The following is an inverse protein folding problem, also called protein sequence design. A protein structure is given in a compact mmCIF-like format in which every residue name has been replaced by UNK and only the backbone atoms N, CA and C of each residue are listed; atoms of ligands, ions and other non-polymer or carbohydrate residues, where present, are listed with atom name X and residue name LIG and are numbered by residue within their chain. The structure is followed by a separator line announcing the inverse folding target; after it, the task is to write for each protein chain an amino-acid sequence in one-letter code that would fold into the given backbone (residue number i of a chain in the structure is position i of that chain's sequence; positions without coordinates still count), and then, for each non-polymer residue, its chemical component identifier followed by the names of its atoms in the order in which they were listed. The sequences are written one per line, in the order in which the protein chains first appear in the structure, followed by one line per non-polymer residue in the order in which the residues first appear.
data_IF_785067375888
#
_entry.id   IF_785067375888
#
_cell.length_a   1.000
_cell.length_b   1.000
_cell.length_c   1.000
_cell.angle_alpha   90.00
_cell.angle_beta   90.00
_cell.angle_gamma   90.00
#
_symmetry.space_group_name_H-M   'P 1'
#
loop_
_entity.id
_entity.type
_entity.pdbx_description
1 polymer ?
#
# COMPACT_ATOMS: atom_id res chain seq x y z
N UNK A 1 -13.18 2.90 15.99
CA UNK A 1 -12.64 3.56 14.79
C UNK A 1 -11.95 2.65 13.63
N UNK A 2 -10.78 1.96 14.39
CA UNK A 2 -10.32 1.40 13.21
C UNK A 2 -10.81 0.01 12.67
N UNK A 3 -11.45 -0.69 13.49
CA UNK A 3 -12.31 -1.81 13.45
C UNK A 3 -13.20 -1.02 12.06
N UNK A 4 -13.89 -0.25 11.92
CA UNK A 4 -14.91 0.07 11.32
C UNK A 4 -14.24 0.42 9.79
N UNK A 5 -13.10 1.37 9.92
CA UNK A 5 -12.11 1.57 9.13
C UNK A 5 -11.32 0.20 8.50
N UNK A 6 -11.14 -0.91 8.82
CA UNK A 6 -11.16 -2.34 7.94
C UNK A 6 -12.38 -2.65 7.81
N UNK A 7 -13.30 -3.09 7.62
CA UNK A 7 -14.34 -3.37 7.69
C UNK A 7 -14.80 -2.36 5.77
N UNK A 8 -14.25 -1.44 6.20
CA UNK A 8 -14.77 -0.05 5.32
C UNK A 8 -13.94 -0.66 3.73
N UNK A 9 -12.82 -0.89 4.47
CA UNK A 9 -11.58 -1.35 3.49
C UNK A 9 -11.65 -2.74 2.76
N UNK A 10 -12.52 -3.78 3.22
CA UNK A 10 -12.39 -5.08 3.19
C UNK A 10 -13.97 -5.04 2.24
N UNK A 11 -14.94 -4.07 2.37
CA UNK A 11 -15.97 -4.22 1.54
C UNK A 11 -15.73 -3.34 0.58
N UNK A 12 -14.43 -2.40 0.35
CA UNK A 12 -14.76 -1.61 -0.99
C UNK A 12 -14.32 -2.21 -2.37
N UNK A 13 -14.20 -3.26 -2.37
CA UNK A 13 -14.32 -4.54 -3.51
C UNK A 13 -15.46 -5.05 -4.05
N UNK A 14 -16.52 -4.71 -3.09
CA UNK A 14 -17.86 -5.71 -3.16
C UNK A 14 -18.64 -4.39 -2.97
N UNK A 15 -18.98 -3.93 -2.26
CA UNK A 15 -20.24 -3.38 -2.00
C UNK A 15 -19.35 -1.50 -1.88
N UNK A 16 -19.43 -0.85 -2.68
CA UNK A 16 -18.84 1.06 -2.70
C UNK A 16 -19.94 1.47 -1.34
N UNK A 17 -21.09 1.20 -1.82
CA UNK A 17 -22.00 2.16 -0.71
C UNK A 17 -21.73 1.92 0.36
N UNK A 18 -21.55 0.43 0.94
CA UNK A 18 -21.84 -0.18 2.27
C UNK A 18 -19.61 0.55 2.73
N UNK A 19 -19.07 0.46 1.67
CA UNK A 19 -17.62 0.93 1.97
C UNK A 19 -17.64 2.56 2.50
N UNK A 20 -18.24 3.49 1.45
CA UNK A 20 -18.37 4.64 1.87
C UNK A 20 -19.22 5.13 3.09
N UNK A 21 -20.04 4.09 3.18
CA UNK A 21 -20.71 4.67 4.55
C UNK A 21 -20.15 4.51 5.70
N UNK A 22 -19.57 3.19 5.69
CA UNK A 22 -18.29 2.77 6.78
C UNK A 22 -17.02 3.97 7.12
N UNK A 23 -16.78 4.42 6.08
CA UNK A 23 -15.68 5.15 6.16
C UNK A 23 -16.18 6.25 6.49
N UNK A 24 -17.39 7.10 6.30
CA UNK A 24 -17.95 8.36 6.53
C UNK A 24 -18.36 8.04 8.28
N UNK A 25 -18.58 7.00 9.23
CA UNK A 25 -18.73 6.95 10.38
C UNK A 25 -16.95 6.42 10.81
N UNK A 26 -16.29 6.30 10.32
CA UNK A 26 -14.43 6.25 10.75
C UNK A 26 -14.49 7.57 10.90
N UNK A 27 -14.79 8.43 9.56
CA UNK A 27 -14.03 9.59 9.37
C UNK A 27 -14.93 10.60 10.98
N UNK A 28 -15.93 10.32 11.12
CA UNK A 28 -16.96 11.33 12.48
C UNK A 28 -15.95 10.76 13.70
N UNK A 29 -15.94 9.50 13.71
CA UNK A 29 -14.59 8.80 14.73
C UNK A 29 -13.67 9.28 14.90
N UNK A 30 -13.04 9.26 13.64
CA UNK A 30 -11.47 10.17 13.97
C UNK A 30 -11.80 11.24 14.26
N UNK A 31 -12.42 12.45 14.03
CA UNK A 31 -13.24 13.81 14.10
C UNK A 31 -12.98 13.83 16.08
N UNK A 32 -13.72 12.94 16.08
CA UNK A 32 -14.58 12.91 17.54
C UNK A 32 -13.02 12.32 18.61
N UNK A 33 -12.17 11.60 17.72
CA UNK A 33 -11.12 11.22 18.39
C UNK A 33 -9.65 11.77 18.22
N UNK A 34 -9.51 12.89 17.88
CA UNK A 34 -8.49 14.19 17.18
C UNK A 34 -7.66 13.42 16.53
N UNK A 35 -8.52 12.48 15.69
CA UNK A 35 -7.10 11.82 14.92
C UNK A 35 -7.25 12.69 13.45
N UNK A 36 -8.58 13.48 13.39
CA UNK A 36 -8.26 14.31 12.15
C UNK A 36 -8.91 16.01 12.76
N UNK A 37 -8.28 16.62 12.43
CA UNK A 37 -8.92 17.85 12.71
C UNK A 37 -9.13 18.89 11.33
N UNK A 38 -9.43 20.17 11.51
CA UNK A 38 -10.06 21.07 10.78
C UNK A 38 -9.28 21.63 9.42
N UNK A 39 -7.92 21.07 9.38
CA UNK A 39 -6.85 21.42 8.62
C UNK A 39 -7.36 20.79 7.37
N UNK A 40 -7.84 19.45 7.50
CA UNK A 40 -8.41 18.26 6.70
C UNK A 40 -9.51 18.92 5.32
N UNK A 41 -9.80 19.64 5.77
CA UNK A 41 -10.73 20.46 5.11
C UNK A 41 -10.03 20.64 3.52
N UNK A 42 -8.66 21.13 3.58
CA UNK A 42 -8.07 21.69 2.69
C UNK A 42 -7.57 20.36 1.56
N UNK A 43 -7.44 19.03 2.33
CA UNK A 43 -7.37 17.85 1.27
C UNK A 43 -9.03 17.87 0.92
N UNK A 44 -10.16 17.88 1.74
CA UNK A 44 -11.64 17.46 0.83
C UNK A 44 -11.77 18.84 -0.16
N UNK A 45 -11.68 20.04 0.22
CA UNK A 45 -11.83 20.76 -0.76
C UNK A 45 -11.09 20.37 -2.05
N UNK A 46 -10.14 20.23 -2.00
CA UNK A 46 -9.18 19.89 -3.55
C UNK A 46 -9.74 18.62 -4.02
N UNK A 47 -10.19 17.33 -3.37
CA UNK A 47 -10.78 16.57 -4.04
C UNK A 47 -12.35 16.73 -4.76
N UNK A 48 -12.73 17.55 -3.66
CA UNK A 48 -14.13 17.98 -4.19
C UNK A 48 -13.61 19.20 -6.00
N UNK A 49 -12.80 19.78 -5.59
CA UNK A 49 -12.01 20.56 -6.64
C UNK A 49 -12.15 19.68 -8.04
N UNK A 50 -11.13 18.55 -7.93
CA UNK A 50 -11.15 17.55 -8.74
C UNK A 50 -12.21 17.22 -9.16
N UNK A 51 -13.72 16.72 -8.50
CA UNK A 51 -14.11 15.80 -8.57
C UNK A 51 -15.23 16.77 -9.52
N UNK A 52 -15.74 18.30 -9.52
CA UNK A 52 -16.40 19.51 -10.06
C UNK A 52 -15.70 19.44 -11.15
N UNK A 53 -14.37 19.42 -11.42
CA UNK A 53 -13.73 19.34 -12.83
C UNK A 53 -13.60 18.29 -13.53
N UNK A 54 -14.24 16.96 -13.26
CA UNK A 54 -14.58 15.39 -14.00
C UNK A 54 -15.76 15.88 -14.52
N UNK A 55 -16.88 16.28 -13.67
CA UNK A 55 -17.88 16.51 -13.91
C UNK A 55 -18.33 17.71 -14.90
N UNK A 56 -18.09 18.79 -14.72
CA UNK A 56 -18.24 20.05 -15.89
C UNK A 56 -17.31 19.74 -17.23
N UNK A 57 -16.40 18.96 -16.97
CA UNK A 57 -15.54 19.04 -18.24
C UNK A 57 -14.92 17.49 -19.03
N UNK A 58 -15.89 16.33 -18.71
CA UNK A 58 -16.12 15.21 -18.80
C UNK A 58 -15.98 14.45 -20.19
N UNK A 59 -16.20 15.68 -20.91
CA UNK A 59 -15.46 15.32 -22.79
C UNK A 59 -14.24 16.13 -22.91
N UNK A 60 -13.26 16.74 -22.49
CA UNK A 60 -12.26 17.41 -22.44
C UNK A 60 -11.03 16.58 -22.05
N UNK A 61 -9.86 16.08 -23.04
CA UNK A 61 -9.36 15.52 -22.75
C UNK A 61 -7.74 16.16 -21.42
N UNK A 62 -8.06 17.47 -21.59
CA UNK A 62 -7.36 18.32 -20.39
C UNK A 62 -7.62 17.82 -19.32
N UNK A 63 -9.51 18.41 -18.96
CA UNK A 63 -9.83 18.31 -17.83
C UNK A 63 -9.82 16.77 -17.59
N UNK A 64 -10.05 15.70 -17.95
CA UNK A 64 -9.77 14.72 -17.66
C UNK A 64 -8.31 13.81 -16.93
N UNK A 65 -7.04 14.51 -18.18
CA UNK A 65 -6.11 14.59 -17.36
C UNK A 65 -5.82 14.96 -15.96
N UNK A 66 -5.81 16.04 -15.92
CA UNK A 66 -5.46 17.31 -14.76
C UNK A 66 -6.49 16.41 -12.90
N UNK A 67 -8.04 16.12 -13.61
CA UNK A 67 -8.46 15.37 -12.64
C UNK A 67 -7.58 14.18 -12.06
N UNK A 68 -6.99 12.90 -13.02
CA UNK A 68 -6.53 11.89 -13.09
C UNK A 68 -5.34 12.38 -12.19
N UNK A 69 -4.02 13.15 -12.73
CA UNK A 69 -3.42 13.50 -11.98
C UNK A 69 -3.35 13.92 -10.34
N UNK A 70 -4.18 14.99 -10.49
CA UNK A 70 -4.25 15.79 -9.15
C UNK A 70 -4.68 14.41 -7.91
N UNK A 71 -6.01 13.95 -8.16
CA UNK A 71 -6.11 12.71 -7.50
C UNK A 71 -4.88 11.99 -7.68
N UNK A 72 -4.28 11.71 -8.28
CA UNK A 72 -3.06 10.62 -8.08
C UNK A 72 -2.17 11.08 -7.04
N UNK A 73 -1.33 12.23 -7.39
CA UNK A 73 -0.77 12.98 -6.89
C UNK A 73 -1.22 13.36 -5.12
N UNK A 74 -3.03 13.29 -4.96
CA UNK A 74 -3.47 13.45 -3.64
C UNK A 74 -3.30 12.09 -3.02
N UNK A 75 -3.16 11.05 -3.81
CA UNK A 75 -3.64 9.55 -2.93
C UNK A 75 -1.23 9.52 -2.48
N UNK A 76 -0.46 10.14 -3.64
CA UNK A 76 0.88 9.68 -3.34
C UNK A 76 1.27 11.00 -1.79
N UNK A 77 0.47 12.34 -2.16
CA UNK A 77 1.04 12.96 -0.56
C UNK A 77 -0.18 12.09 0.69
N UNK A 78 -1.19 11.57 0.63
CA UNK A 78 -1.54 10.86 1.58
C UNK A 78 -0.63 9.98 2.33
N UNK A 79 0.78 9.11 1.13
CA UNK A 79 1.23 8.16 1.25
C UNK A 79 2.53 8.53 1.95
N UNK A 80 2.85 9.74 1.65
CA UNK A 80 4.00 10.22 2.49
C UNK A 80 3.66 11.28 3.51
N UNK A 81 2.13 11.34 4.10
CA UNK A 81 1.43 12.01 4.72
C UNK A 81 2.27 13.75 5.29
N UNK A 82 1.66 14.16 3.89
CA UNK A 82 1.96 15.47 3.62
C UNK A 82 0.60 16.32 3.67
N UNK A 83 -0.67 15.57 3.88
CA UNK A 83 -1.44 16.83 4.19
C UNK A 83 -1.93 16.85 5.30
N UNK A 84 -2.24 18.19 5.68
CA UNK A 84 -2.39 18.80 7.16
C UNK A 84 -4.08 17.85 7.93
N UNK A 85 -3.79 17.76 8.83
CA UNK A 85 -5.23 17.71 9.56
C UNK A 85 -5.17 16.18 9.87
N UNK A 86 -4.20 15.27 9.66
CA UNK A 86 -4.38 13.77 9.72
C UNK A 86 -3.21 13.42 11.58
N UNK A 87 -3.39 13.30 12.55
CA UNK A 87 -2.64 13.15 13.73
C UNK A 87 -2.53 11.68 13.62
N UNK A 88 -1.93 10.78 13.12
CA UNK A 88 -1.66 9.49 12.72
C UNK A 88 -1.22 9.11 14.34
N UNK A 89 -1.73 8.11 15.45
CA UNK A 89 -1.30 8.08 16.70
C UNK A 89 -0.16 7.13 16.66
N UNK A 90 0.62 6.69 17.16
CA UNK A 90 1.59 5.96 17.58
C UNK A 90 0.85 4.82 18.58
N UNK A 91 1.33 3.25 17.67
CA UNK A 91 0.94 2.57 18.46
C UNK A 91 1.54 1.94 19.03
N UNK A 92 3.54 1.80 18.52
CA UNK A 92 4.32 1.40 19.09
C UNK A 92 5.56 2.30 19.04
N UNK A 93 5.93 2.45 20.25
CA UNK A 93 6.94 3.46 19.95
C UNK A 93 8.39 2.66 20.43
N UNK A 94 9.82 2.72 19.41
CA UNK A 94 10.87 2.77 19.57
C UNK A 94 10.71 0.81 20.12
N UNK A 95 9.97 -0.21 20.16
CA UNK A 95 10.27 -1.23 20.54
C UNK A 95 11.37 -2.15 19.74
N UNK A 96 11.96 -2.58 20.28
CA UNK A 96 12.81 -3.75 19.56
C UNK A 96 12.45 -5.15 20.02
N UNK A 97 12.36 -5.88 18.64
CA UNK A 97 11.95 -7.42 18.88
C UNK A 97 12.58 -8.05 18.59
N UNK A 98 13.70 -7.99 18.98
CA UNK A 98 14.88 -8.75 18.86
C UNK A 98 16.10 -8.04 19.48
N UNK A 99 17.18 -8.51 19.74
CA UNK A 99 18.46 -7.99 20.43
C UNK A 99 19.65 -7.64 19.32
N UNK A 100 19.42 -8.22 17.86
CA UNK A 100 20.44 -7.75 16.80
C UNK A 100 19.51 -6.80 16.28
N UNK A 101 18.20 -6.46 16.28
CA UNK A 101 17.00 -5.51 15.53
C UNK A 101 17.30 -4.21 16.01
N UNK A 102 16.71 -3.35 14.81
CA UNK A 102 16.55 -1.63 15.28
C UNK A 102 15.70 -1.50 15.98
N UNK A 103 15.52 -0.26 16.98
CA UNK A 103 14.20 -0.28 17.14
C UNK A 103 13.32 0.10 16.39
N UNK A 104 11.80 -0.24 16.64
CA UNK A 104 10.99 -0.06 15.68
C UNK A 104 9.36 1.04 16.22
N UNK A 105 9.27 1.76 15.49
CA UNK A 105 7.71 2.63 16.00
C UNK A 105 6.78 2.77 14.50
N UNK A 106 5.78 2.28 15.11
CA UNK A 106 4.70 1.76 14.48
C UNK A 106 3.17 3.01 14.54
N UNK A 107 2.50 3.35 13.54
CA UNK A 107 1.40 4.50 13.28
C UNK A 107 0.69 3.42 13.13
N UNK A 108 -0.43 3.84 13.31
CA UNK A 108 -1.91 3.53 12.50
C UNK A 108 -2.42 4.91 11.68
N UNK A 109 -1.81 4.43 10.39
CA UNK A 109 -2.22 5.54 9.43
C UNK A 109 -3.41 5.78 8.36
N UNK A 110 -4.29 6.65 9.11
CA UNK A 110 -5.43 7.21 9.00
C UNK A 110 -5.60 8.07 7.30
N UNK A 111 -4.69 8.59 6.79
CA UNK A 111 -4.33 9.37 6.31
C UNK A 111 -4.26 8.52 4.61
N UNK A 112 -2.91 7.50 5.14
CA UNK A 112 -2.69 5.88 4.11
C UNK A 112 -3.69 5.22 3.99
N UNK A 113 -4.57 4.80 4.48
CA UNK A 113 -5.66 4.66 4.61
C UNK A 113 -6.87 4.26 3.23
N UNK A 114 -6.97 5.99 3.45
CA UNK A 114 -7.80 6.81 2.59
C UNK A 114 -7.53 6.64 0.91
N UNK A 115 -6.21 6.14 0.19
CA UNK A 115 -5.52 5.73 -0.93
C UNK A 115 -6.38 4.79 -1.73
N UNK A 116 -6.71 3.67 -1.36
CA UNK A 116 -7.57 3.24 -2.23
C UNK A 116 -9.16 3.80 -2.11
N UNK A 117 -9.68 4.55 -1.58
CA UNK A 117 -10.41 5.01 -1.55
C UNK A 117 -10.79 6.05 -2.86
N UNK A 118 -9.44 6.98 -2.97
CA UNK A 118 -9.25 8.14 -4.20
C UNK A 118 -9.19 7.16 -5.22
N UNK A 119 -8.10 6.48 -5.20
CA UNK A 119 -7.92 5.77 -6.57
C UNK A 119 -9.29 5.19 -7.26
N UNK A 120 -10.23 4.44 -6.62
CA UNK A 120 -11.61 4.27 -6.83
C UNK A 120 -11.95 5.08 -7.91
N UNK A 121 -12.17 6.62 -7.54
CA UNK A 121 -12.57 7.16 -8.33
C UNK A 121 -11.94 7.40 -9.58
N UNK A 122 -10.62 7.10 -9.52
CA UNK A 122 -9.94 7.39 -10.91
C UNK A 122 -10.43 6.05 -12.08
N UNK A 123 -10.64 4.91 -11.70
CA UNK A 123 -10.38 3.56 -12.06
C UNK A 123 -11.47 2.72 -11.20
N UNK A 124 -12.52 2.29 -12.34
CA UNK A 124 -13.29 1.02 -11.89
C UNK A 124 -12.93 -0.48 -11.42
N UNK A 125 -11.75 -0.40 -12.65
CA UNK A 125 -10.55 -1.98 -12.34
C UNK A 125 -9.83 -1.95 -11.10
N UNK A 126 -9.52 -1.24 -9.92
CA UNK A 126 -8.60 -1.43 -9.37
C UNK A 126 -8.43 -2.44 -7.96
N UNK A 127 -9.88 -3.06 -7.88
CA UNK A 127 -9.09 -4.28 -7.47
C UNK A 127 -9.56 -5.37 -8.16
N UNK A 128 -10.26 -5.39 -9.54
CA UNK A 128 -9.91 -6.60 -10.03
C UNK A 128 -10.10 -5.88 -11.73
N UNK A 129 -8.95 -7.15 -12.57
CA UNK A 129 -8.65 -7.27 -13.71
C UNK A 129 -9.05 -8.32 -14.24
N UNK A 130 -9.94 -8.37 -16.00
CA UNK A 130 -9.80 -9.63 -16.58
C UNK A 130 -8.12 -10.10 -16.86
N UNK A 131 -8.60 -11.34 -16.62
CA UNK A 131 -6.97 -11.91 -16.53
C UNK A 131 -6.94 -13.03 -18.08
N UNK A 132 -6.63 -13.03 -19.29
CA UNK A 132 -6.80 -13.59 -20.28
C UNK A 132 -6.22 -15.65 -19.95
N UNK A 133 -5.45 -15.65 -19.31
CA UNK A 133 -5.11 -16.94 -19.41
C UNK A 133 -4.75 -17.60 -17.82
N UNK A 134 -5.01 -18.75 -17.64
CA UNK A 134 -4.51 -19.76 -16.18
C UNK A 134 -3.25 -19.53 -16.28
N UNK A 135 -2.95 -19.35 -14.97
CA UNK A 135 -1.23 -19.51 -14.75
C UNK A 135 -0.93 -20.87 -13.58
N UNK A 136 0.11 -21.66 -14.42
CA UNK A 136 0.29 -23.32 -13.68
C UNK A 136 0.80 -22.85 -12.10
N UNK A 137 0.21 -23.86 -11.58
CA UNK A 137 0.44 -24.25 -10.26
C UNK A 137 1.99 -24.02 -9.99
N UNK A 138 2.62 -24.54 -10.59
CA UNK A 138 4.38 -24.49 -10.07
C UNK A 138 4.82 -23.10 -10.43
N UNK A 139 4.18 -22.28 -11.31
CA UNK A 139 4.55 -20.81 -11.16
C UNK A 139 4.23 -20.00 -9.62
N UNK A 140 3.11 -20.33 -9.68
CA UNK A 140 2.34 -19.84 -8.40
C UNK A 140 3.49 -20.55 -6.97
N UNK A 141 3.93 -21.75 -6.73
CA UNK A 141 5.02 -22.32 -6.13
C UNK A 141 6.25 -21.61 -6.27
N UNK A 142 6.69 -21.53 -7.70
CA UNK A 142 7.88 -20.40 -7.70
C UNK A 142 7.96 -18.92 -7.02
N UNK A 143 6.33 -18.44 -7.63
CA UNK A 143 6.21 -17.03 -7.18
C UNK A 143 6.46 -16.83 -5.91
N UNK A 144 5.70 -18.01 -5.31
CA UNK A 144 5.41 -17.82 -3.50
C UNK A 144 6.79 -18.08 -3.10
N UNK A 145 7.34 -19.22 -3.29
CA UNK A 145 9.28 -19.20 -3.26
C UNK A 145 9.92 -17.99 -2.93
N UNK A 146 9.88 -17.45 -4.11
CA UNK A 146 10.58 -15.94 -4.24
C UNK A 146 10.59 -14.78 -2.65
N UNK A 147 9.37 -15.29 -2.18
CA UNK A 147 9.10 -14.17 -0.70
C UNK A 147 10.40 -14.55 0.02
N UNK A 148 10.88 -15.76 0.43
CA UNK A 148 11.45 -16.16 1.45
C UNK A 148 13.15 -16.08 0.32
N UNK A 149 12.77 -16.12 -0.80
CA UNK A 149 14.51 -16.39 -0.86
C UNK A 149 14.93 -14.60 -1.01
N UNK A 150 14.14 -13.58 -1.51
CA UNK A 150 14.47 -12.20 -1.29
C UNK A 150 14.83 -11.89 0.40
N UNK A 151 14.00 -11.99 1.09
CA UNK A 151 14.75 -12.15 2.70
C UNK A 151 16.39 -12.75 2.85
N UNK A 152 15.91 -13.94 2.21
CA UNK A 152 17.37 -14.86 2.36
C UNK A 152 18.72 -14.00 1.72
N UNK A 153 18.31 -13.62 0.52
CA UNK A 153 19.21 -12.85 -0.68
C UNK A 153 19.47 -11.41 0.37
N UNK A 154 18.35 -10.93 1.06
CA UNK A 154 18.86 -9.79 2.08
C UNK A 154 19.79 -10.41 3.04
N UNK A 155 19.81 -11.50 3.60
CA UNK A 155 20.96 -11.87 4.68
C UNK A 155 21.85 -12.01 4.13
N UNK A 156 22.45 -12.41 2.80
CA UNK A 156 23.72 -12.78 2.06
C UNK A 156 24.59 -11.54 2.14
N UNK A 157 23.54 -10.56 1.51
CA UNK A 157 23.75 -8.80 0.97
C UNK A 157 23.91 -8.52 3.07
N UNK A 158 23.83 -8.92 3.84
CA UNK A 158 24.30 -8.55 5.60
C UNK A 158 22.97 -7.75 5.74
N UNK A 159 22.01 -6.72 4.75
CA UNK A 159 20.91 -6.16 5.51
C UNK A 159 19.96 -7.01 6.41
N UNK A 160 19.76 -8.07 6.36
CA UNK A 160 19.04 -8.98 7.79
C UNK A 160 20.16 -10.07 8.51
N UNK A 161 19.73 -10.44 9.27
CA UNK A 161 19.91 -12.03 10.14
C UNK A 161 18.63 -12.71 10.25
N UNK A 162 18.16 -13.92 10.53
CA UNK A 162 18.13 -14.71 10.52
C UNK A 162 17.76 -14.68 12.43
N UNK A 163 16.39 -14.15 12.50
CA UNK A 163 16.17 -13.43 14.07
C UNK A 163 14.67 -14.06 14.48
N UNK A 164 14.26 -15.05 14.95
CA UNK A 164 12.97 -15.59 15.58
C UNK A 164 12.32 -14.99 16.31
N UNK A 165 10.80 -14.63 16.10
CA UNK A 165 10.36 -13.50 17.27
C UNK A 165 8.82 -13.56 17.24
N UNK A 166 7.50 -13.13 18.03
CA UNK A 166 6.44 -13.33 18.17
C UNK A 166 6.38 -12.35 19.55
N UNK A 167 5.91 -11.01 18.94
CA UNK A 167 5.82 -9.72 19.76
C UNK A 167 4.09 -10.32 19.97
N UNK A 168 3.93 -9.86 20.88
CA UNK A 168 2.51 -9.66 21.69
C UNK A 168 1.55 -8.61 20.79
N UNK A 169 2.50 -7.52 20.44
CA UNK A 169 1.32 -6.58 19.27
C UNK A 169 1.20 -7.23 17.85
N UNK A 170 1.53 -8.28 17.77
CA UNK A 170 1.22 -8.78 16.23
C UNK A 170 -0.26 -8.41 15.74
N UNK A 171 -0.96 -8.71 16.54
CA UNK A 171 -2.39 -8.60 15.80
C UNK A 171 -2.67 -7.02 15.63
N UNK A 172 -1.69 -5.88 16.17
CA UNK A 172 -1.60 -4.41 15.71
C UNK A 172 -1.05 -4.17 14.21
N UNK A 173 0.03 -4.86 14.70
CA UNK A 173 0.70 -4.89 12.93
C UNK A 173 -0.13 -5.73 11.85
N UNK A 174 -0.70 -6.45 12.18
CA UNK A 174 -1.76 -7.61 11.11
C UNK A 174 -2.40 -6.44 10.53
N UNK A 175 -3.03 -5.75 11.62
CA UNK A 175 -3.50 -4.86 11.10
C UNK A 175 -3.33 -3.50 9.87
N UNK A 176 -2.19 -3.26 10.58
CA UNK A 176 -1.68 -1.38 10.19
C UNK A 176 -1.31 -2.14 8.92
N UNK A 177 -0.24 -3.41 8.74
CA UNK A 177 0.52 -3.49 7.79
C UNK A 177 -0.22 -4.48 6.54
N UNK A 178 -1.25 -5.05 7.10
CA UNK A 178 -2.22 -5.61 5.85
C UNK A 178 -3.30 -4.17 4.99
N UNK A 179 -4.08 -3.72 5.97
CA UNK A 179 -5.21 -2.59 6.03
C UNK A 179 -4.86 -1.09 5.11
N UNK A 180 -3.38 -0.63 5.84
CA UNK A 180 -2.79 0.89 5.97
C UNK A 180 -1.57 0.88 5.07
N UNK A 181 -0.76 -0.40 4.99
CA UNK A 181 0.42 -0.14 4.74
C UNK A 181 0.16 -0.99 3.08
N UNK A 182 0.15 -2.38 3.34
CA UNK A 182 0.21 -3.37 1.74
C UNK A 182 -1.02 -2.80 1.20
N UNK A 183 -2.37 -2.60 1.57
CA UNK A 183 -3.60 -2.23 0.59
C UNK A 183 -3.58 -0.83 -0.19
N UNK A 184 -3.00 -0.16 0.40
CA UNK A 184 -2.65 1.19 0.32
C UNK A 184 -1.47 1.43 -0.85
N UNK A 185 -0.48 0.63 -0.56
CA UNK A 185 0.35 0.61 -1.64
C UNK A 185 0.52 -0.02 -3.26
N UNK A 186 -0.27 -1.12 -2.84
CA UNK A 186 -0.62 -2.27 -3.99
C UNK A 186 -1.97 -1.59 -4.80
N UNK A 187 -3.13 -1.01 -3.89
CA UNK A 187 -3.58 0.20 -4.52
C UNK A 187 -3.11 1.63 -5.40
N UNK A 188 -1.97 1.41 -5.36
CA UNK A 188 -1.18 2.54 -5.99
C UNK A 188 -0.44 2.04 -7.15
N UNK A 189 0.65 1.24 -6.92
CA UNK A 189 1.12 0.67 -7.74
C UNK A 189 0.71 -0.23 -8.85
N UNK A 190 -0.34 -1.41 -8.34
CA UNK A 190 -0.71 -2.12 -9.33
C UNK A 190 -1.78 -2.17 -9.44
N UNK A 191 -2.63 -1.42 -8.71
CA UNK A 191 -4.35 -1.46 -8.79
C UNK A 191 -4.10 0.07 -9.98
N UNK A 192 -3.35 0.95 -10.11
CA UNK A 192 -3.55 2.51 -10.46
C UNK A 192 -2.31 1.82 -11.70
N UNK A 193 -1.23 2.44 -11.29
CA UNK A 193 0.36 2.80 -12.21
C UNK A 193 0.12 1.66 -13.02
N UNK A 194 0.68 0.30 -12.50
CA UNK A 194 1.21 -0.79 -13.05
C UNK A 194 -0.09 -1.07 -14.25
N UNK A 195 -1.45 -1.12 -13.41
CA UNK A 195 -2.19 -0.89 -14.64
C UNK A 195 -2.76 0.04 -15.90
N UNK A 196 -2.37 1.13 -15.29
CA UNK A 196 -2.34 2.38 -16.48
C UNK A 196 -1.57 2.32 -17.49
N UNK A 197 0.26 2.09 -16.88
CA UNK A 197 0.84 1.85 -18.02
C UNK A 197 0.83 0.34 -18.74
N UNK A 198 -0.05 -0.15 -18.10
CA UNK A 198 -0.12 -1.41 -19.27
C UNK A 198 -1.36 -1.01 -20.47
N UNK A 199 -2.17 -0.13 -20.20
CA UNK A 199 -2.97 0.31 -21.49
C UNK A 199 -2.24 0.71 -22.51
N UNK A 200 -0.93 1.44 -22.10
CA UNK A 200 -0.29 2.39 -22.95
C UNK A 200 1.33 1.54 -23.91
N UNK A 201 1.90 1.01 -22.52
CA UNK A 201 2.58 -0.59 -22.88
C UNK A 201 2.46 -1.72 -23.14
N UNK A 202 3.55 -2.57 -22.98
CA UNK A 202 3.23 -3.64 -23.00
C UNK A 202 3.42 -4.07 -20.92
N UNK A 203 2.99 -5.53 -20.65
CA UNK A 203 2.54 -5.74 -19.41
C UNK A 203 3.90 -6.00 -18.85
N UNK A 204 4.86 -6.13 -19.54
CA UNK A 204 6.08 -6.60 -18.93
C UNK A 204 6.56 -5.14 -18.82
N UNK A 205 6.20 -4.24 -19.54
CA UNK A 205 6.98 -2.68 -19.14
C UNK A 205 6.46 -1.94 -17.74
N UNK A 206 4.94 -2.36 -18.24
CA UNK A 206 4.53 -1.62 -17.21
C UNK A 206 5.05 -2.51 -15.67
N UNK A 207 4.86 -3.93 -15.27
CA UNK A 207 5.42 -4.31 -14.24
C UNK A 207 6.73 -3.63 -13.96
N UNK A 208 7.50 -3.92 -15.03
CA UNK A 208 8.95 -3.25 -14.60
C UNK A 208 9.22 -2.04 -14.05
N UNK A 209 8.16 -1.28 -14.86
CA UNK A 209 8.47 0.44 -13.87
C UNK A 209 7.73 0.67 -12.65
N UNK A 210 6.80 -0.09 -12.75
CA UNK A 210 5.80 -0.07 -11.22
C UNK A 210 6.80 -0.43 -10.52
N UNK A 211 7.40 -1.57 -10.47
CA UNK A 211 8.39 -2.07 -9.58
C UNK A 211 9.48 -1.48 -9.18
N UNK A 212 10.67 -0.76 -9.92
CA UNK A 212 11.15 0.44 -10.03
C UNK A 212 10.66 1.92 -9.19
N UNK A 213 9.62 2.04 -9.57
CA UNK A 213 8.79 2.82 -9.18
C UNK A 213 8.91 2.97 -7.57
N UNK A 214 8.24 1.96 -7.10
CA UNK A 214 8.16 1.28 -5.91
C UNK A 214 8.85 0.65 -4.69
N UNK A 215 10.30 0.37 -5.96
CA UNK A 215 11.81 0.51 -5.03
C UNK A 215 12.10 2.03 -4.77
N UNK A 216 12.08 2.77 -5.44
CA UNK A 216 12.69 4.10 -5.33
C UNK A 216 11.60 4.89 -4.04
N UNK A 217 10.40 4.81 -3.69
CA UNK A 217 9.62 4.59 -2.49
C UNK A 217 10.19 4.56 -1.60
N UNK A 218 10.72 3.62 -1.07
CA UNK A 218 11.73 3.51 -0.07
C UNK A 218 13.43 3.80 -0.16
N UNK A 219 13.89 4.66 -1.03
CA UNK A 219 15.20 5.45 -0.83
C UNK A 219 15.69 5.86 0.30
N UNK A 220 14.19 6.28 1.26
CA UNK A 220 15.25 6.50 2.46
C UNK A 220 15.66 5.10 3.50
N UNK A 221 14.99 4.75 2.99
CA UNK A 221 15.70 3.36 3.71
C UNK A 221 17.47 2.52 3.14
N UNK A 222 18.11 3.74 2.37
CA UNK A 222 19.46 3.33 1.44
C UNK A 222 18.82 2.42 0.08
N UNK A 223 19.95 2.13 -0.46
CA UNK A 223 20.12 1.67 -1.59
C UNK A 223 19.85 0.18 -1.46
N UNK A 224 20.01 -0.88 -0.53
CA UNK A 224 19.89 -2.11 -0.32
C UNK A 224 18.61 -2.64 -0.52
N UNK A 225 17.44 -1.15 0.45
CA UNK A 225 16.21 -1.24 0.67
C UNK A 225 15.58 -1.16 -0.80
N UNK A 226 16.08 -0.15 -1.15
CA UNK A 226 15.64 0.09 -2.61
C UNK A 226 15.82 -0.87 -3.92
N UNK A 227 17.07 -1.81 -3.69
CA UNK A 227 17.13 -2.81 -4.35
C UNK A 227 16.07 -4.46 -4.34
N UNK A 228 15.83 -4.40 -3.07
CA UNK A 228 14.95 -5.69 -2.11
C UNK A 228 13.58 -5.26 -2.58
N UNK A 229 13.36 -3.56 -2.16
CA UNK A 229 11.82 -3.10 -2.60
C UNK A 229 11.07 -3.10 -3.82
N UNK A 230 12.23 -3.14 -4.77
CA UNK A 230 12.47 -3.24 -6.48
C UNK A 230 12.16 -4.51 -6.98
N UNK A 231 12.82 -6.04 -6.04
CA UNK A 231 12.45 -7.41 -6.43
C UNK A 231 11.05 -7.55 -5.91
N UNK A 232 11.13 -7.37 -4.69
CA UNK A 232 9.45 -7.61 -4.12
C UNK A 232 8.79 -7.06 -5.03
N UNK A 233 8.73 -5.54 -5.34
CA UNK A 233 7.75 -4.80 -6.44
C UNK A 233 7.35 -5.89 -7.69
N UNK A 234 8.59 -6.85 -7.89
CA UNK A 234 8.40 -7.57 -9.25
C UNK A 234 7.26 -8.76 -9.01
N UNK A 235 7.37 -9.08 -7.37
CA UNK A 235 6.45 -10.45 -7.12
C UNK A 235 5.13 -10.20 -6.82
N UNK A 236 5.22 -8.95 -6.71
CA UNK A 236 3.61 -8.31 -6.48
C UNK A 236 3.31 -7.97 -7.50
N UNK A 237 4.06 -6.91 -8.67
CA UNK A 237 3.35 -6.77 -9.67
C UNK A 237 3.02 -8.56 -10.65
N UNK A 238 3.99 -9.44 -10.79
CA UNK A 238 3.52 -10.52 -11.27
C UNK A 238 2.12 -11.22 -10.58
N UNK A 239 2.10 -11.19 -9.37
CA UNK A 239 0.89 -11.81 -8.89
C UNK A 239 -0.32 -10.78 -8.86
N UNK A 240 -0.40 -9.92 -9.22
CA UNK A 240 -1.06 -8.90 -9.70
C UNK A 240 -1.53 -9.08 -11.44
N UNK A 241 -0.36 -9.73 -12.09
CA UNK A 241 -0.95 -10.08 -13.87
C UNK A 241 -1.61 -10.89 -13.65
N UNK A 242 -0.74 -11.91 -13.48
CA UNK A 242 -1.44 -13.58 -12.73
C UNK A 242 -2.54 -13.86 -12.59
N UNK A 243 -3.20 -12.92 -11.16
CA UNK A 243 -4.59 -13.29 -10.58
C UNK A 243 -5.69 -12.29 -11.04
N UNK A 244 -5.39 -11.19 -11.45
CA UNK A 244 -6.17 -9.93 -11.66
C UNK A 244 -7.11 -9.57 -10.97
N UNK A 245 -6.09 -9.66 -9.53
CA UNK A 245 -6.48 -9.45 -7.78
C UNK A 245 -5.80 -8.62 -7.22
N UNK A 246 -6.34 -7.16 -6.79
CA UNK A 246 -5.09 -6.67 -6.13
C UNK A 246 -5.06 -7.30 -4.50
N UNK A 247 -6.02 -7.86 -4.15
CA UNK A 247 -5.94 -8.54 -2.61
C UNK A 247 -4.98 -9.81 -2.94
N UNK A 248 -4.60 -10.72 -3.97
CA UNK A 248 -3.48 -11.04 -4.17
C UNK A 248 -2.28 -10.91 -4.06
N UNK A 249 -1.87 -9.07 -4.61
CA UNK A 249 -0.71 -8.83 -4.45
C UNK A 249 -0.43 -7.84 -3.80
N UNK A 250 -1.77 -7.83 -2.34
CA UNK A 250 -1.55 -7.45 -1.32
C UNK A 250 -0.91 -7.99 -0.08
N UNK A 251 -1.97 -9.59 -0.73
CA UNK A 251 -1.25 -10.36 0.53
C UNK A 251 0.09 -11.27 -0.08
N UNK A 252 0.73 -10.88 -1.14
CA UNK A 252 2.14 -11.15 -1.75
C UNK A 252 2.80 -10.19 -0.57
N UNK A 253 2.21 -9.24 -0.61
CA UNK A 253 2.99 -7.80 0.17
C UNK A 253 3.27 -7.78 1.75
N UNK A 254 1.88 -8.15 2.11
CA UNK A 254 1.64 -8.14 3.62
C UNK A 254 2.44 -9.72 3.92
N UNK A 255 2.06 -10.56 3.34
CA UNK A 255 3.29 -12.37 3.61
C UNK A 255 4.94 -11.60 3.69
N UNK A 256 4.99 -11.28 2.68
CA UNK A 256 6.85 -10.84 2.73
C UNK A 256 7.13 -9.84 3.65
N UNK A 257 6.29 -8.86 4.46
CA UNK A 257 6.35 -8.10 6.05
C UNK A 257 6.47 -8.73 6.77
N UNK A 258 4.88 -9.95 6.59
CA UNK A 258 4.70 -10.54 8.37
C UNK A 258 6.38 -11.66 7.95
N UNK A 259 6.82 -12.20 6.94
CA UNK A 259 7.66 -13.48 7.14
C UNK A 259 9.23 -12.56 7.61
N UNK A 260 9.42 -11.33 7.04
CA UNK A 260 10.52 -10.36 7.34
C UNK A 260 10.79 -9.95 9.40
N UNK A 261 9.25 -9.74 9.66
CA UNK A 261 9.05 -9.25 11.04
C UNK A 261 9.38 -10.79 11.73
N UNK A 262 8.86 -12.27 11.96
CA UNK A 262 8.59 -13.22 12.69
C UNK A 262 9.94 -14.11 12.30
N UNK A 263 10.30 -13.78 11.45
CA UNK A 263 12.21 -14.61 11.24
C UNK A 263 13.32 -13.87 10.74
N UNK A 264 13.36 -12.50 10.89
CA UNK A 264 14.43 -11.63 10.70
C UNK A 264 15.01 -10.50 11.37
N UNK A 265 15.44 -10.06 11.51
CA UNK A 265 15.72 -8.49 12.45
C UNK A 265 14.98 -7.24 11.67
N UNK A 266 14.58 -7.13 12.58
CA UNK A 266 13.19 -6.16 12.14
C UNK A 266 13.40 -4.60 12.37
N UNK A 267 12.95 -3.51 12.28
CA UNK A 267 12.92 -3.71 11.04
C UNK A 267 14.34 -3.24 9.72
N UNK A 268 15.60 -3.21 10.79
CA UNK A 268 16.74 -3.70 10.14
C UNK A 268 17.55 -4.18 11.06
N UNK A 269 19.17 -4.65 10.45
CA UNK A 269 20.54 -5.28 11.11
C UNK A 269 20.71 -3.92 12.33
N UNK A 270 20.58 -4.46 13.33
CA UNK A 270 21.69 -3.56 13.94
C UNK A 270 23.20 -3.47 14.19
N UNK A 271 23.90 -2.24 13.29
CA UNK A 271 25.40 -2.12 13.30
C UNK A 271 25.75 -1.76 14.34
N UNK A 272 26.86 -2.48 14.99
CA UNK A 272 27.68 -1.81 16.21
C UNK A 272 28.67 -1.00 16.11
#
# INVERSE_FOLDING_TARGET
MWIVLVLSLSTLSWHKVVAFSLLTVSVVLAVLNDIIDWSVLFFVATIVFFIILKFNWKYNAWAKSIYEVGIVLSAIALSFHLWPGFHNPVVLNSVTVGPQSTPYTMYFNFDKALVPFLLVLCTSSLFKKEVKSEVSLWKWGALSLSVPLILFLAVFFGGLKPEIHFSEWLPEFILANLFFVSLAEESLFRGYIQSRLSEVTSPLVALIVAALLFGFFHYSGGALLVLFATLSGVVYGLSWMWSGRLWVATLFHFGLNLCHLLFFTYPFLKHN
#
